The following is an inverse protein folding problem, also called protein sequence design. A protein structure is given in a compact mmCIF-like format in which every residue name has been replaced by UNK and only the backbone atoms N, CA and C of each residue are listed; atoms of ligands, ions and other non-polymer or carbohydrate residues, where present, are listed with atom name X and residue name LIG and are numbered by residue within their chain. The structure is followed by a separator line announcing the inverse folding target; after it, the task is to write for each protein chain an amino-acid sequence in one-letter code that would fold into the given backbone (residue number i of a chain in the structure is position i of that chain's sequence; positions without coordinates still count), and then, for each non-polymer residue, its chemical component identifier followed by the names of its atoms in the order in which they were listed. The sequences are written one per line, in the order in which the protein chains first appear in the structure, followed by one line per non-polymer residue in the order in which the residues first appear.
data_IF_332503961324
#
_entry.id   IF_332503961324
#
_cell.length_a   1.000
_cell.length_b   1.000
_cell.length_c   1.000
_cell.angle_alpha   90.00
_cell.angle_beta   90.00
_cell.angle_gamma   90.00
#
_symmetry.space_group_name_H-M   'P 1'
#
loop_
_entity.id
_entity.type
_entity.pdbx_description
1 polymer ?
#
# COMPACT_ATOMS: atom_id res chain seq x y z
N UNK A 1 43.03 -26.60 -3.63
CA UNK A 1 42.34 -27.55 -3.83
C UNK A 1 41.70 -29.11 -2.80
N UNK A 2 40.80 -29.04 -2.86
CA UNK A 2 40.19 -30.20 -1.96
C UNK A 2 39.50 -31.57 -3.03
N UNK A 3 39.93 -32.61 -2.27
CA UNK A 3 39.47 -33.70 -2.98
C UNK A 3 37.49 -34.05 -2.47
N UNK A 4 37.25 -34.74 -3.34
CA UNK A 4 35.49 -34.94 -2.96
C UNK A 4 35.26 -35.34 -1.38
N UNK A 5 36.20 -35.80 -0.87
CA UNK A 5 36.42 -36.55 0.28
C UNK A 5 36.20 -35.59 1.49
N UNK A 6 37.28 -34.68 1.36
CA UNK A 6 37.83 -33.69 1.94
C UNK A 6 36.49 -32.45 1.71
N UNK A 7 35.91 -32.07 0.89
CA UNK A 7 34.49 -31.22 0.77
C UNK A 7 33.88 -31.57 1.62
N UNK A 8 33.67 -33.50 1.27
CA UNK A 8 32.15 -34.07 2.20
C UNK A 8 32.48 -34.24 3.69
N UNK A 9 33.83 -33.93 3.91
CA UNK A 9 34.31 -34.20 5.63
C UNK A 9 33.85 -32.60 5.50
N UNK A 10 34.42 -31.27 5.06
CA UNK A 10 34.29 -30.08 5.71
C UNK A 10 32.71 -29.73 5.45
N UNK A 11 31.77 -30.17 4.70
CA UNK A 11 30.23 -29.85 4.58
C UNK A 11 29.35 -30.47 4.94
N UNK A 12 29.37 -31.70 5.33
CA UNK A 12 29.08 -32.85 5.89
C UNK A 12 27.95 -33.29 4.62
N UNK A 13 28.17 -33.09 3.28
CA UNK A 13 27.07 -32.96 2.64
C UNK A 13 27.72 -34.65 1.67
N UNK A 14 27.54 -35.74 1.50
CA UNK A 14 27.66 -36.86 1.48
C UNK A 14 28.38 -36.92 -0.49
N UNK A 15 29.50 -37.47 -0.21
CA UNK A 15 30.27 -38.30 -1.40
C UNK A 15 29.50 -38.29 -2.95
N UNK A 16 28.04 -39.26 -2.51
CA UNK A 16 26.70 -39.20 -3.48
C UNK A 16 26.06 -37.50 -3.65
N UNK A 17 25.66 -36.88 -3.30
CA UNK A 17 25.59 -35.62 -3.37
C UNK A 17 26.12 -35.12 -3.92
N UNK A 18 27.51 -34.63 -3.74
CA UNK A 18 28.36 -33.96 -4.04
C UNK A 18 28.68 -34.78 -6.15
N UNK A 19 28.67 -35.87 -6.24
CA UNK A 19 28.72 -36.53 -7.26
C UNK A 19 27.56 -36.33 -8.02
N UNK A 20 25.77 -36.24 -7.21
CA UNK A 20 24.61 -35.95 -7.99
C UNK A 20 24.96 -34.63 -8.48
N UNK A 21 25.17 -33.26 -8.20
CA UNK A 21 25.43 -31.89 -8.24
C UNK A 21 25.79 -32.37 -9.39
N UNK A 22 27.44 -32.18 -9.18
CA UNK A 22 28.15 -32.20 -11.16
C UNK A 22 27.29 -33.36 -12.31
N UNK A 23 27.01 -34.48 -11.73
CA UNK A 23 25.87 -34.78 -12.76
C UNK A 23 24.86 -33.67 -13.16
N UNK A 24 24.30 -33.25 -12.41
CA UNK A 24 23.17 -32.15 -12.72
C UNK A 24 23.45 -31.21 -13.14
N UNK A 25 25.11 -30.94 -13.23
CA UNK A 25 25.97 -29.39 -13.59
C UNK A 25 25.16 -28.62 -12.71
N UNK A 26 25.23 -28.24 -11.44
CA UNK A 26 25.02 -27.60 -10.54
C UNK A 26 25.94 -27.25 -9.81
N UNK A 27 27.07 -28.36 -9.48
CA UNK A 27 28.40 -28.15 -9.16
C UNK A 27 29.34 -29.00 -9.37
N UNK A 28 30.18 -28.44 -10.50
CA UNK A 28 30.99 -28.91 -11.69
C UNK A 28 32.65 -29.24 -10.39
N UNK A 29 33.72 -30.14 -10.15
CA UNK A 29 34.98 -30.33 -10.20
C UNK A 29 35.67 -28.73 -10.79
N UNK A 30 36.57 -28.12 -10.35
CA UNK A 30 37.12 -27.41 -10.97
C UNK A 30 38.14 -27.93 -12.12
N UNK A 31 38.54 -29.13 -11.32
CA UNK A 31 39.82 -30.05 -11.92
C UNK A 31 39.09 -31.30 -12.47
N UNK A 32 39.76 -32.37 -12.96
CA UNK A 32 39.88 -33.87 -12.72
C UNK A 32 41.71 -34.35 -12.56
N UNK A 33 42.33 -35.23 -11.86
CA UNK A 33 43.29 -35.62 -11.51
C UNK A 33 43.12 -36.73 -13.02
N UNK A 34 44.91 -36.66 -13.30
CA UNK A 34 44.88 -38.14 -13.88
C UNK A 34 44.36 -39.10 -14.04
N UNK A 35 44.37 -39.47 -12.62
CA UNK A 35 43.62 -40.55 -12.13
C UNK A 35 41.89 -40.63 -12.35
N UNK A 36 41.31 -39.75 -12.40
CA UNK A 36 40.00 -39.20 -12.61
C UNK A 36 39.36 -38.12 -11.09
N UNK A 37 40.34 -38.16 -10.60
CA UNK A 37 39.57 -37.62 -9.09
C UNK A 37 39.34 -36.11 -9.33
N UNK A 38 37.94 -35.94 -8.73
CA UNK A 38 37.26 -34.77 -8.56
C UNK A 38 38.00 -33.64 -7.54
N UNK A 39 38.56 -32.95 -7.80
CA UNK A 39 38.99 -31.08 -7.40
C UNK A 39 38.03 -30.01 -7.41
N UNK A 40 38.40 -29.60 -6.06
CA UNK A 40 37.11 -28.03 -6.09
C UNK A 40 38.28 -27.17 -5.19
N UNK A 41 38.24 -26.38 -5.78
CA UNK A 41 39.13 -24.85 -5.31
C UNK A 41 37.66 -24.09 -4.59
N UNK A 42 38.84 -22.93 -4.03
CA UNK A 42 37.62 -22.16 -3.37
C UNK A 42 36.62 -21.34 -3.64
N UNK A 43 36.48 -21.20 -5.11
CA UNK A 43 35.23 -20.97 -5.75
C UNK A 43 34.12 -21.82 -6.11
N UNK A 44 34.23 -22.81 -5.94
CA UNK A 44 33.77 -23.87 -6.01
C UNK A 44 33.63 -24.26 -4.83
N UNK A 45 33.83 -23.98 -3.55
CA UNK A 45 32.94 -23.91 -2.40
C UNK A 45 32.44 -22.83 -1.87
N UNK A 46 32.52 -21.67 -2.75
CA UNK A 46 31.48 -20.56 -2.17
C UNK A 46 30.43 -20.55 -2.98
N UNK A 47 30.23 -21.42 -4.68
CA UNK A 47 29.26 -21.99 -4.84
C UNK A 47 28.26 -23.09 -4.13
N UNK A 48 29.39 -23.66 -3.82
CA UNK A 48 28.77 -25.34 -2.85
C UNK A 48 27.78 -24.52 -1.60
N UNK A 49 28.83 -23.16 -0.94
CA UNK A 49 28.03 -22.28 0.17
C UNK A 49 27.16 -22.06 -0.17
N UNK A 50 26.49 -21.26 -1.47
CA UNK A 50 25.27 -20.36 -1.60
C UNK A 50 24.50 -22.13 -2.28
N UNK A 51 24.69 -22.77 -2.74
CA UNK A 51 23.49 -23.84 -2.69
C UNK A 51 22.96 -24.46 -1.53
N UNK A 52 23.67 -24.47 -0.37
CA UNK A 52 23.66 -24.94 0.92
C UNK A 52 22.85 -23.86 1.18
N UNK A 53 23.12 -22.75 1.73
CA UNK A 53 21.81 -21.72 1.59
C UNK A 53 20.75 -21.62 0.94
N UNK A 54 20.44 -21.69 -0.20
CA UNK A 54 19.40 -21.87 -1.12
C UNK A 54 18.72 -22.96 -0.57
N UNK A 55 19.00 -24.27 -0.54
CA UNK A 55 19.11 -25.81 0.48
C UNK A 55 18.07 -25.64 1.45
N UNK A 56 18.44 -24.63 2.41
CA UNK A 56 17.87 -24.05 4.03
C UNK A 56 16.73 -23.58 3.51
N UNK A 57 15.94 -23.28 2.61
CA UNK A 57 14.74 -22.57 2.15
C UNK A 57 13.77 -23.43 1.48
N UNK A 58 14.13 -24.91 1.44
CA UNK A 58 13.43 -25.81 0.58
C UNK A 58 13.14 -25.79 -1.02
N UNK A 59 14.35 -24.88 -1.72
CA UNK A 59 14.20 -24.62 -3.32
C UNK A 59 14.83 -25.70 -3.67
N UNK A 60 13.70 -26.31 -5.04
CA UNK A 60 13.73 -27.58 -5.43
C UNK A 60 15.81 -27.51 -6.60
N UNK A 61 16.36 -28.22 -6.76
CA UNK A 61 17.99 -28.29 -6.79
C UNK A 61 17.68 -27.48 -8.23
N UNK A 62 16.39 -27.63 -8.89
CA UNK A 62 16.54 -26.67 -10.41
C UNK A 62 16.82 -25.29 -10.63
N UNK A 63 15.38 -24.77 -10.00
CA UNK A 63 15.42 -23.13 -9.60
C UNK A 63 17.08 -22.96 -8.71
N UNK A 64 17.56 -23.65 -7.53
CA UNK A 64 18.60 -23.29 -7.11
C UNK A 64 20.05 -23.19 -8.42
N UNK A 65 19.75 -23.89 -9.21
CA UNK A 65 20.64 -23.80 -10.43
C UNK A 65 20.39 -22.55 -11.48
N UNK A 66 19.16 -22.69 -11.91
CA UNK A 66 18.64 -21.47 -12.68
C UNK A 66 18.53 -19.82 -12.34
N UNK A 67 18.98 -19.81 -10.78
CA UNK A 67 19.19 -18.81 -10.22
C UNK A 67 21.13 -18.56 -10.22
N UNK A 68 22.09 -19.12 -10.06
CA UNK A 68 23.51 -19.26 -9.84
C UNK A 68 23.95 -18.88 -11.09
N UNK A 69 22.89 -19.88 -11.85
CA UNK A 69 23.75 -19.09 -13.46
C UNK A 69 23.14 -18.10 -14.05
N UNK A 70 22.12 -17.60 -13.90
CA UNK A 70 22.00 -16.40 -14.56
C UNK A 70 23.25 -15.24 -14.46
N UNK A 71 22.87 -14.48 -15.61
CA UNK A 71 24.11 -13.73 -16.01
C UNK A 71 23.67 -12.31 -15.00
N UNK A 72 22.78 -11.97 -14.10
CA UNK A 72 22.38 -11.01 -13.58
C UNK A 72 22.59 -11.74 -11.95
N UNK A 73 22.94 -12.24 -11.57
CA UNK A 73 23.14 -13.00 -10.19
C UNK A 73 24.15 -12.02 -9.68
N UNK A 74 23.57 -11.32 -8.48
CA UNK A 74 24.41 -10.62 -7.62
C UNK A 74 24.45 -11.52 -6.26
N UNK A 75 25.44 -11.95 -5.96
CA UNK A 75 26.01 -12.58 -5.00
C UNK A 75 25.43 -12.16 -3.19
N UNK A 76 25.90 -10.94 -3.45
CA UNK A 76 25.30 -10.10 -1.87
C UNK A 76 24.02 -9.80 -2.07
N UNK A 77 23.25 -9.20 -2.98
CA UNK A 77 22.16 -9.35 -3.12
C UNK A 77 21.63 -10.29 -2.52
N UNK A 78 21.62 -11.45 -3.62
CA UNK A 78 21.45 -12.79 -3.04
C UNK A 78 21.24 -13.31 -1.60
N UNK A 79 22.37 -13.03 -1.21
CA UNK A 79 22.70 -13.30 0.49
C UNK A 79 21.56 -12.27 1.28
N UNK A 80 21.47 -11.24 1.24
CA UNK A 80 20.53 -10.62 1.69
C UNK A 80 19.06 -10.71 1.79
N UNK A 81 18.55 -11.02 0.62
CA UNK A 81 17.57 -11.69 -0.22
C UNK A 81 17.34 -13.04 1.05
N UNK A 82 18.23 -13.85 1.08
CA UNK A 82 18.31 -15.13 1.77
C UNK A 82 18.13 -15.24 2.95
N UNK A 83 19.04 -13.83 3.48
CA UNK A 83 18.56 -13.65 5.14
C UNK A 83 17.49 -12.98 5.28
N UNK A 84 16.61 -12.32 4.58
CA UNK A 84 15.20 -12.06 4.90
C UNK A 84 14.13 -13.52 4.50
N UNK A 85 14.23 -14.36 3.96
CA UNK A 85 13.61 -15.40 3.98
C UNK A 85 13.53 -16.14 5.14
N UNK A 86 14.80 -16.44 5.44
CA UNK A 86 15.23 -17.23 6.91
C UNK A 86 14.71 -16.45 8.12
N UNK A 87 14.84 -15.34 8.38
CA UNK A 87 14.13 -14.63 9.38
C UNK A 87 12.76 -14.92 8.94
N UNK A 88 11.94 -14.49 8.02
CA UNK A 88 10.39 -14.62 8.59
C UNK A 88 10.62 -16.39 8.34
N UNK A 89 10.83 -17.13 7.84
CA UNK A 89 10.88 -18.67 8.22
C UNK A 89 10.75 -19.04 9.93
N UNK A 90 11.91 -18.11 10.78
CA UNK A 90 11.77 -18.05 11.95
C UNK A 90 11.14 -17.17 12.59
N UNK A 91 10.68 -16.69 12.30
CA UNK A 91 9.39 -15.59 12.74
C UNK A 91 8.48 -16.69 12.67
N UNK A 92 7.90 -17.23 11.99
CA UNK A 92 7.30 -18.26 11.37
C UNK A 92 6.87 -19.08 12.92
N UNK A 93 8.03 -19.99 12.71
CA UNK A 93 8.27 -21.17 13.19
C UNK A 93 8.13 -20.62 14.75
N UNK A 94 9.33 -19.55 15.25
CA UNK A 94 8.80 -18.88 16.51
C UNK A 94 7.32 -18.92 16.90
N UNK A 95 6.59 -18.61 15.97
CA UNK A 95 4.75 -18.07 16.73
C UNK A 95 4.00 -19.55 16.14
N UNK A 96 4.63 -20.57 15.29
CA UNK A 96 4.18 -22.07 16.10
C UNK A 96 4.66 -22.46 17.22
N UNK A 97 6.09 -22.55 17.84
CA UNK A 97 6.04 -22.47 19.33
C UNK A 97 5.60 -21.80 19.95
N UNK A 98 5.27 -20.68 19.97
CA UNK A 98 4.54 -19.66 21.04
C UNK A 98 2.75 -20.47 20.82
N UNK A 99 2.61 -21.15 19.90
CA UNK A 99 1.05 -21.65 19.90
C UNK A 99 0.99 -23.43 20.37
N UNK A 100 2.37 -23.77 20.12
CA UNK A 100 2.68 -25.10 20.95
C UNK A 100 2.39 -25.28 22.54
N UNK A 101 3.38 -24.16 23.00
CA UNK A 101 3.54 -23.54 24.33
C UNK A 101 2.36 -23.42 25.39
N UNK A 102 1.13 -22.47 24.06
CA UNK A 102 0.19 -22.34 24.82
C UNK A 102 -0.82 -23.72 25.23
N UNK A 103 -1.10 -24.26 24.10
CA UNK A 103 -0.84 -25.98 23.86
C UNK A 103 -0.94 -26.89 25.03
N UNK A 104 0.60 -26.46 25.26
CA UNK A 104 1.13 -27.07 26.33
C UNK A 104 0.77 -27.04 27.81
N UNK A 105 0.35 -25.57 27.86
CA UNK A 105 -0.15 -25.79 29.07
C UNK A 105 -1.53 -25.48 29.62
N UNK A 106 -1.91 -26.49 28.63
CA UNK A 106 -3.48 -26.83 28.79
C UNK A 106 -4.76 -25.32 28.89
N UNK A 107 -4.16 -24.68 28.34
CA UNK A 107 -4.80 -23.29 27.55
C UNK A 107 -5.84 -24.28 26.40
N UNK A 108 -6.78 -24.61 26.75
CA UNK A 108 -7.61 -26.04 25.79
C UNK A 108 -8.14 -24.77 24.86
N UNK A 109 -7.54 -25.19 23.65
CA UNK A 109 -7.84 -24.89 22.21
C UNK A 109 -6.66 -25.09 21.23
N UNK A 110 -7.05 -26.75 20.76
CA UNK A 110 -6.19 -25.98 19.34
C UNK A 110 -7.65 -25.56 18.12
N UNK A 111 -7.25 -24.26 18.66
CA UNK A 111 -8.05 -23.00 17.81
C UNK A 111 -7.12 -22.53 16.32
N UNK A 112 -7.99 -23.26 15.53
CA UNK A 112 -7.60 -22.79 14.23
C UNK A 112 -7.68 -21.33 14.08
N UNK A 113 -8.24 -20.38 15.06
CA UNK A 113 -8.99 -18.89 15.39
C UNK A 113 -7.73 -18.19 14.79
N UNK A 114 -6.31 -18.61 14.57
CA UNK A 114 -5.25 -17.79 14.66
C UNK A 114 -4.74 -18.08 13.15
N UNK A 115 -5.53 -18.65 12.65
CA UNK A 115 -5.44 -18.70 10.94
C UNK A 115 -6.90 -18.88 9.99
N UNK A 116 -8.21 -18.52 11.11
CA UNK A 116 -9.51 -18.67 10.86
C UNK A 116 -10.11 -17.21 10.94
N UNK A 117 -10.30 -16.54 9.69
CA UNK A 117 -11.32 -16.01 9.02
C UNK A 117 -12.56 -15.50 9.76
N UNK A 118 -13.20 -16.37 10.46
CA UNK A 118 -14.41 -16.48 11.43
C UNK A 118 -15.06 -14.85 11.85
N UNK A 119 -13.82 -14.56 12.74
CA UNK A 119 -14.02 -13.90 13.31
C UNK A 119 -13.75 -12.44 12.76
N UNK A 120 -13.37 -12.38 11.47
CA UNK A 120 -13.27 -11.19 10.96
C UNK A 120 -14.85 -11.00 10.02
N UNK A 121 -15.35 -12.07 9.23
CA UNK A 121 -16.36 -11.91 8.75
C UNK A 121 -17.75 -12.00 9.98
N UNK A 122 -17.42 -12.02 10.87
CA UNK A 122 -18.74 -12.06 11.98
C UNK A 122 -18.35 -10.21 12.43
N UNK A 123 -17.35 -9.91 12.49
CA UNK A 123 -17.28 -8.42 12.12
C UNK A 123 -17.91 -7.75 11.29
N UNK A 124 -17.70 -8.37 9.80
CA UNK A 124 -18.47 -7.94 8.79
C UNK A 124 -20.23 -8.04 8.54
N UNK A 125 -20.71 -9.25 9.04
CA UNK A 125 -21.64 -9.27 9.50
C UNK A 125 -22.79 -8.27 10.69
N UNK A 126 -22.11 -7.63 11.93
CA UNK A 126 -21.96 -6.87 13.25
C UNK A 126 -22.01 -5.93 12.19
N UNK A 127 -21.41 -5.73 11.46
CA UNK A 127 -21.31 -3.96 10.80
C UNK A 127 -22.83 -4.28 9.94
N UNK A 128 -22.70 -4.97 9.17
CA UNK A 128 -24.09 -4.84 7.97
C UNK A 128 -24.95 -4.92 9.07
N UNK A 129 -25.05 -5.37 10.15
CA UNK A 129 -26.42 -5.41 10.79
C UNK A 129 -26.94 -4.37 11.38
N UNK A 130 -25.69 -3.53 12.74
CA UNK A 130 -25.65 -2.48 12.72
C UNK A 130 -26.41 -1.21 12.47
N UNK A 131 -25.40 -1.25 10.87
CA UNK A 131 -25.36 0.15 10.09
C UNK A 131 -26.04 -0.27 8.47
N UNK A 132 -27.12 -1.16 8.39
CA UNK A 132 -27.95 -1.23 6.98
C UNK A 132 -27.34 -0.07 5.95
N UNK A 133 -28.10 1.22 6.73
CA UNK A 133 -28.20 2.22 5.99
C UNK A 133 -26.63 2.76 4.91
N UNK A 134 -25.56 2.78 6.24
CA UNK A 134 -24.33 2.62 5.64
C UNK A 134 -23.71 1.93 4.30
N UNK A 135 -24.16 0.18 4.87
CA UNK A 135 -23.75 -0.74 3.89
C UNK A 135 -24.21 -0.21 2.90
N UNK A 136 -25.57 -0.24 2.58
CA UNK A 136 -26.53 0.70 1.10
C UNK A 136 -25.59 1.81 0.48
N UNK A 137 -25.12 2.80 1.37
CA UNK A 137 -25.00 4.27 0.96
C UNK A 137 -23.33 3.76 0.78
N UNK A 138 -22.49 3.09 0.63
CA UNK A 138 -21.21 2.48 0.02
C UNK A 138 -21.10 1.48 -0.90
N UNK A 139 -21.76 0.46 -0.76
CA UNK A 139 -21.94 -0.91 -1.62
C UNK A 139 -22.94 -1.09 -2.79
N UNK A 140 -24.08 0.00 -2.22
CA UNK A 140 -25.38 0.49 -3.34
C UNK A 140 -26.40 -0.67 -2.52
N UNK A 141 -25.93 -1.90 -2.44
CA UNK A 141 -27.32 -2.75 -1.50
C UNK A 141 -26.66 -3.53 -0.86
N UNK A 142 -27.41 -4.28 0.29
CA UNK A 142 -27.11 -5.60 1.14
C UNK A 142 -26.35 -6.59 0.17
N UNK A 143 -27.12 -6.82 -0.92
CA UNK A 143 -26.56 -7.72 -2.00
C UNK A 143 -25.56 -8.15 -2.10
N UNK A 144 -24.79 -6.54 -2.72
CA UNK A 144 -23.37 -6.52 -3.45
C UNK A 144 -23.02 -6.19 -2.25
N UNK A 145 -23.34 -6.12 -0.55
CA UNK A 145 -21.99 -6.48 -0.03
C UNK A 145 -21.85 -7.77 0.21
N UNK A 146 -22.69 -8.60 0.63
CA UNK A 146 -22.94 -9.98 0.08
C UNK A 146 -21.79 -10.41 -0.69
N UNK A 147 -21.89 -10.52 -2.17
CA UNK A 147 -21.51 -10.53 -3.44
C UNK A 147 -19.76 -10.19 -2.76
N UNK A 148 -19.44 -8.91 -2.05
CA UNK A 148 -18.33 -8.72 -1.38
C UNK A 148 -17.18 -9.77 -0.57
N UNK A 149 -17.88 -9.91 0.30
CA UNK A 149 -17.81 -11.39 1.15
C UNK A 149 -17.25 -12.38 0.82
N UNK A 150 -18.74 -13.30 -0.24
CA UNK A 150 -18.30 -14.17 -0.54
C UNK A 150 -17.08 -13.86 -1.60
N UNK A 151 -16.82 -13.08 -2.31
CA UNK A 151 -15.89 -12.80 -2.73
C UNK A 151 -14.29 -12.92 -2.23
N UNK A 152 -14.70 -12.16 -1.19
CA UNK A 152 -13.36 -12.19 -0.34
C UNK A 152 -13.04 -13.71 0.55
N UNK A 153 -13.97 -14.30 1.01
CA UNK A 153 -13.84 -15.71 1.28
C UNK A 153 -13.34 -16.40 0.05
N UNK A 154 -13.88 -16.60 -1.03
CA UNK A 154 -13.06 -17.35 -2.16
C UNK A 154 -11.66 -16.77 -2.50
N UNK A 155 -10.70 -15.95 -1.91
CA UNK A 155 -9.34 -15.68 -1.50
C UNK A 155 -9.14 -15.63 -0.52
N UNK A 156 -9.75 -16.25 0.75
CA UNK A 156 -9.19 -15.98 1.82
C UNK A 156 -8.17 -16.37 2.62
N UNK A 157 -7.46 -17.40 1.35
CA UNK A 157 -5.85 -18.03 2.18
C UNK A 157 -5.15 -17.09 1.90
N UNK A 158 -5.24 -16.04 0.84
CA UNK A 158 -4.87 -14.95 -0.11
C UNK A 158 -4.55 -14.17 1.02
N UNK A 159 -5.83 -13.50 1.81
CA UNK A 159 -6.25 -12.49 2.27
C UNK A 159 -5.45 -12.14 3.76
N UNK A 160 -5.36 -13.78 4.23
CA UNK A 160 -5.09 -14.53 5.81
C UNK A 160 -3.47 -14.18 5.63
N UNK A 161 -2.78 -14.57 4.68
CA UNK A 161 -0.98 -14.38 4.27
C UNK A 161 -1.20 -12.84 4.83
N UNK A 162 -1.67 -12.03 3.78
CA UNK A 162 -1.36 -10.83 3.63
C UNK A 162 -2.10 -9.86 4.85
N UNK A 163 -3.03 -10.39 5.96
CA UNK A 163 -3.31 -9.88 6.92
C UNK A 163 -2.06 -10.07 8.10
N UNK A 164 -1.66 -11.16 8.43
CA UNK A 164 -0.58 -11.83 8.70
C UNK A 164 0.32 -11.13 8.57
N UNK A 165 1.13 -10.71 7.32
CA UNK A 165 2.19 -10.01 6.66
C UNK A 165 2.22 -8.42 7.29
N UNK A 166 0.97 -7.74 7.45
CA UNK A 166 0.68 -6.70 7.28
C UNK A 166 0.56 -6.00 9.11
N UNK A 167 -0.48 -6.69 9.67
CA UNK A 167 -0.60 -6.72 10.80
C UNK A 167 -0.51 -7.86 11.76
N UNK A 168 0.67 -8.41 11.08
CA UNK A 168 1.14 -9.62 12.51
C UNK A 168 0.82 -11.01 12.41
N UNK A 169 -0.52 -10.67 12.73
CA UNK A 169 -1.87 -11.85 12.61
C UNK A 169 -3.51 -11.29 12.43
N UNK A 170 -3.92 -12.93 12.45
CA UNK A 170 -5.63 -11.91 11.71
C UNK A 170 -6.39 -11.58 12.76
N UNK A 171 -5.63 -11.70 13.94
CA UNK A 171 -6.47 -11.38 15.03
C UNK A 171 -6.63 -9.97 15.10
N UNK A 172 -5.40 -9.32 14.80
CA UNK A 172 -4.98 -7.79 14.93
C UNK A 172 -5.64 -7.50 14.02
N UNK A 173 -5.37 -7.98 12.77
CA UNK A 173 -6.04 -7.42 11.31
C UNK A 173 -7.93 -6.91 11.40
N UNK A 174 -7.92 -7.99 12.21
CA UNK A 174 -9.86 -8.21 12.79
C UNK A 174 -10.05 -6.86 13.66
N UNK A 175 -9.35 -6.79 14.69
CA UNK A 175 -9.30 -5.76 15.57
C UNK A 175 -9.32 -4.26 14.57
N UNK A 176 -8.46 -3.95 13.96
CA UNK A 176 -7.87 -3.17 13.24
C UNK A 176 -9.20 -2.77 12.27
N UNK A 177 -9.77 -4.11 11.65
CA UNK A 177 -11.18 -3.80 10.80
C UNK A 177 -12.30 -3.21 11.34
N UNK A 178 -12.55 -3.71 12.88
CA UNK A 178 -13.51 -3.45 13.47
C UNK A 178 -13.02 -2.06 14.24
N UNK A 179 -12.07 -1.50 14.10
CA UNK A 179 -11.75 -0.48 13.97
C UNK A 179 -11.80 0.64 13.13
N UNK A 180 -11.31 0.38 12.39
CA UNK A 180 -11.60 1.01 10.72
C UNK A 180 -12.93 1.47 10.18
N UNK A 181 -13.83 0.17 10.60
CA UNK A 181 -15.00 0.53 10.11
C UNK A 181 -16.16 1.73 11.03
N UNK A 182 -15.61 1.59 12.02
CA UNK A 182 -15.99 2.69 13.08
C UNK A 182 -14.82 3.96 13.00
N UNK A 183 -14.85 4.39 11.92
CA UNK A 183 -13.25 5.19 12.44
C UNK A 183 -13.63 6.74 11.54
N UNK A 184 -13.31 7.68 12.01
CA UNK A 184 -13.60 9.09 11.54
C UNK A 184 -13.31 9.50 10.46
N UNK A 185 -12.79 8.25 9.50
CA UNK A 185 -12.65 8.64 8.03
C UNK A 185 -13.69 8.31 7.19
N UNK A 186 -14.75 7.21 7.52
CA UNK A 186 -15.86 6.94 7.22
C UNK A 186 -16.87 8.07 7.87
N UNK A 187 -17.00 8.21 9.00
CA UNK A 187 -17.63 9.54 8.89
C UNK A 187 -17.36 10.89 8.51
N UNK A 188 -16.33 10.98 7.92
CA UNK A 188 -16.18 11.90 6.97
C UNK A 188 -16.39 12.56 5.88
N UNK A 189 -16.59 10.69 5.44
CA UNK A 189 -16.28 10.33 3.81
C UNK A 189 -18.14 10.26 3.45
N UNK A 190 -18.86 10.63 4.22
CA UNK A 190 -20.22 10.84 4.31
C UNK A 190 -20.60 12.00 4.79
N UNK A 191 -19.88 12.38 5.64
CA UNK A 191 -20.25 14.32 5.66
C UNK A 191 -19.88 15.02 4.24
N UNK A 192 -19.16 14.50 3.90
CA UNK A 192 -18.23 15.15 2.20
C UNK A 192 -19.10 14.64 1.57
N UNK A 193 -20.11 13.33 1.26
CA UNK A 193 -20.82 13.04 0.31
C UNK A 193 -22.05 13.46 0.61
N UNK A 194 -22.69 13.93 1.54
CA UNK A 194 -23.59 14.93 1.73
C UNK A 194 -23.37 16.22 1.14
N UNK A 195 -22.46 16.97 1.49
CA UNK A 195 -22.27 18.26 0.84
C UNK A 195 -22.34 18.12 -0.39
N UNK A 196 -21.10 16.98 -1.19
CA UNK A 196 -21.94 16.88 -2.91
C UNK A 196 -23.11 16.90 -3.21
N UNK A 197 -23.86 15.91 -2.50
CA UNK A 197 -25.50 16.10 -2.74
C UNK A 197 -26.43 17.12 -2.26
N UNK A 198 -25.99 18.09 -1.44
CA UNK A 198 -26.69 19.26 -1.26
C UNK A 198 -25.98 20.65 -2.77
N UNK A 199 -24.81 20.66 -2.52
CA UNK A 199 -24.30 21.15 -4.07
C UNK A 199 -24.98 20.84 -5.45
N UNK A 200 -24.95 19.79 -5.55
CA UNK A 200 -25.55 19.06 -6.68
C UNK A 200 -26.96 19.06 -6.81
N UNK A 201 -27.29 18.00 -5.96
CA UNK A 201 -28.70 17.92 -6.15
C UNK A 201 -29.96 19.74 -5.03
N UNK A 202 -29.12 20.47 -5.53
CA UNK A 202 -29.41 22.04 -4.91
C UNK A 202 -30.22 22.25 -4.22
N UNK A 203 -29.97 21.20 -2.98
CA UNK A 203 -30.80 21.08 -1.47
C UNK A 203 -30.17 22.45 -0.72
N UNK A 204 -29.44 22.81 -0.61
CA UNK A 204 -28.91 24.12 -0.11
C UNK A 204 -28.93 24.88 -0.86
N UNK A 205 -30.27 26.47 -1.04
CA UNK A 205 -30.06 27.19 -1.49
C UNK A 205 -29.63 27.75 -1.69
N UNK A 206 -28.37 28.52 -0.66
CA UNK A 206 -27.91 29.71 -0.90
C UNK A 206 -26.30 29.15 -1.92
N UNK A 207 -25.94 27.86 -1.26
CA UNK A 207 -24.73 27.34 -2.21
C UNK A 207 -25.37 26.91 -3.62
N UNK A 208 -26.76 26.53 -4.29
CA UNK A 208 -27.02 26.54 -5.31
C UNK A 208 -26.75 28.02 -6.06
N UNK A 209 -27.19 29.04 -5.49
CA UNK A 209 -27.39 30.04 -6.16
C UNK A 209 -25.86 31.05 -5.99
N UNK A 210 -25.25 30.37 -5.52
CA UNK A 210 -23.52 30.96 -5.49
C UNK A 210 -22.91 30.23 -6.78
N UNK A 211 -23.09 28.85 -7.10
CA UNK A 211 -22.62 28.16 -8.01
C UNK A 211 -23.31 28.66 -8.93
N UNK A 212 -24.61 29.12 -9.37
CA UNK A 212 -24.86 29.74 -10.50
C UNK A 212 -23.98 30.88 -10.57
N UNK A 213 -24.10 31.82 -10.02
CA UNK A 213 -23.22 33.25 -9.92
C UNK A 213 -22.28 33.10 -10.72
N UNK A 214 -21.52 31.67 -10.15
CA UNK A 214 -19.91 31.77 -10.37
C UNK A 214 -19.95 31.16 -11.60
N UNK A 215 -20.36 30.38 -12.40
CA UNK A 215 -20.59 30.19 -13.60
C UNK A 215 -21.73 30.78 -14.91
N UNK A 216 -21.65 31.70 -14.29
CA UNK A 216 -23.29 32.62 -15.30
C UNK A 216 -22.48 33.37 -16.30
N UNK A 217 -21.16 33.55 -16.19
CA UNK A 217 -20.18 34.03 -17.32
C UNK A 217 -18.72 33.16 -17.43
N UNK A 218 -18.39 31.90 -18.14
CA UNK A 218 -16.98 31.17 -18.15
C UNK A 218 -16.39 32.16 -18.90
N UNK A 219 -16.81 33.26 -19.28
CA UNK A 219 -15.51 34.02 -20.44
C UNK A 219 -14.81 34.83 -19.28
N UNK A 220 -15.25 35.58 -17.88
CA UNK A 220 -14.26 36.33 -16.63
C UNK A 220 -12.92 35.74 -16.78
N UNK A 221 -12.25 36.33 -15.76
CA UNK A 221 -11.43 35.96 -15.31
C UNK A 221 -11.61 35.46 -13.92
N UNK A 222 -11.31 33.85 -13.82
CA UNK A 222 -11.63 33.52 -12.67
C UNK A 222 -10.62 34.24 -11.14
N UNK A 223 -9.61 35.52 -11.41
CA UNK A 223 -9.26 36.03 -10.53
C UNK A 223 -9.51 36.85 -10.43
N UNK A 224 -11.12 37.72 -10.60
CA UNK A 224 -11.27 38.66 -10.53
C UNK A 224 -12.17 38.95 -9.11
N UNK A 225 -11.88 40.27 -8.95
CA UNK A 225 -12.97 40.62 -7.55
C UNK A 225 -13.94 39.92 -7.24
N UNK A 226 -14.78 39.90 -8.24
CA UNK A 226 -16.58 39.39 -7.90
C UNK A 226 -16.70 38.04 -8.01
N UNK A 227 -15.94 37.26 -8.92
CA UNK A 227 -15.58 35.57 -8.66
C UNK A 227 -14.96 35.01 -7.71
N UNK A 228 -14.06 35.85 -6.71
CA UNK A 228 -12.81 35.44 -5.85
C UNK A 228 -14.07 35.79 -4.60
N UNK A 229 -15.07 36.83 -4.91
CA UNK A 229 -16.21 37.14 -3.49
C UNK A 229 -17.16 35.76 -3.73
N UNK A 230 -17.49 35.29 -4.96
CA UNK A 230 -18.53 34.11 -4.46
C UNK A 230 -17.61 32.50 -4.41
N UNK A 231 -16.20 32.70 -4.80
CA UNK A 231 -16.09 31.76 -4.14
C UNK A 231 -15.51 31.91 -2.26
N UNK A 232 -15.04 32.63 -2.05
CA UNK A 232 -14.98 33.13 -0.27
C UNK A 232 -16.36 32.59 0.47
N UNK A 233 -17.88 33.10 -0.09
CA UNK A 233 -18.90 33.03 0.18
C UNK A 233 -19.00 31.36 0.26
N UNK A 234 -18.93 30.79 -0.99
CA UNK A 234 -19.12 29.36 -0.89
C UNK A 234 -18.33 28.40 0.18
N UNK A 235 -17.02 28.94 -0.01
CA UNK A 235 -15.77 28.25 1.20
C UNK A 235 -16.58 28.29 2.85
N UNK A 236 -16.70 29.88 3.01
CA UNK A 236 -17.08 30.25 4.00
C UNK A 236 -18.91 29.38 4.96
N UNK A 237 -19.87 29.36 3.99
CA UNK A 237 -21.10 28.73 3.99
C UNK A 237 -20.27 26.90 4.28
N UNK A 238 -19.59 26.59 3.61
CA UNK A 238 -19.52 25.03 3.88
C UNK A 238 -18.46 24.31 5.60
N UNK A 239 -17.71 25.36 5.56
CA UNK A 239 -16.90 25.70 6.87
C UNK A 239 -18.28 25.95 7.88
N UNK A 240 -18.84 26.83 7.51
CA UNK A 240 -19.91 27.05 9.20
C UNK A 240 -21.00 25.65 8.97
N UNK A 241 -21.32 25.29 7.60
CA UNK A 241 -22.81 24.31 8.14
C UNK A 241 -22.13 23.01 8.10
N UNK A 242 -20.83 22.61 7.39
CA UNK A 242 -20.54 20.90 7.21
C UNK A 242 -19.19 20.79 7.79
N UNK A 243 -19.37 19.91 9.23
CA UNK A 243 -18.37 19.70 9.65
C UNK A 243 -17.35 18.92 8.63
N UNK A 244 -17.48 18.40 7.97
CA UNK A 244 -15.83 17.60 6.56
C UNK A 244 -14.88 19.12 6.58
N UNK A 245 -15.67 20.03 7.01
CA UNK A 245 -14.73 21.34 5.89
C UNK A 245 -13.96 21.92 7.04
N UNK A 246 -14.39 21.88 8.59
CA UNK A 246 -13.55 22.16 9.69
C UNK A 246 -12.10 21.62 9.92
N UNK A 247 -11.06 22.78 10.35
CA UNK A 247 -10.02 22.10 10.24
C UNK A 247 -9.11 22.35 8.87
N UNK A 248 -7.89 21.49 9.88
CA UNK A 248 -7.02 21.34 8.25
C UNK A 248 -7.47 19.81 7.39
N UNK A 249 -8.35 18.98 7.75
CA UNK A 249 -8.88 18.05 6.92
C UNK A 249 -9.81 18.55 6.20
N UNK A 250 -10.23 19.90 6.30
CA UNK A 250 -11.07 20.95 5.22
C UNK A 250 -10.67 21.26 4.52
N UNK A 251 -9.41 21.72 4.75
CA UNK A 251 -8.63 22.41 3.94
C UNK A 251 -8.28 20.98 2.75
N UNK A 252 -7.62 20.07 3.38
CA UNK A 252 -7.29 18.91 2.11
C UNK A 252 -8.49 18.56 1.41
N UNK A 253 -9.70 18.52 1.87
CA UNK A 253 -11.09 17.83 1.11
C UNK A 253 -10.87 19.06 0.00
N UNK A 254 -11.08 20.49 0.35
CA UNK A 254 -10.75 21.18 -0.71
C UNK A 254 -9.72 21.61 -1.93
N UNK A 255 -8.72 20.77 -0.85
CA UNK A 255 -7.64 20.66 -1.77
C UNK A 255 -7.50 19.54 -2.85
N UNK A 256 -8.27 18.23 -2.80
CA UNK A 256 -8.65 17.35 -3.84
C UNK A 256 -9.91 17.99 -4.48
N UNK A 257 -10.79 18.57 -3.67
CA UNK A 257 -11.94 18.80 -4.82
C UNK A 257 -11.43 19.93 -6.26
N UNK A 258 -10.26 20.25 -5.86
CA UNK A 258 -9.62 21.79 -6.61
C UNK A 258 -9.14 21.34 -7.99
N UNK A 259 -8.21 20.12 -7.31
CA UNK A 259 -7.67 18.68 -7.96
C UNK A 259 -8.24 18.03 -8.85
N UNK A 260 -9.63 17.67 -8.67
CA UNK A 260 -10.37 16.77 -9.26
C UNK A 260 -11.17 17.65 -10.04
N UNK A 261 -11.48 18.71 -9.94
CA UNK A 261 -12.04 19.84 -11.25
C UNK A 261 -10.88 20.32 -12.04
N UNK A 262 -9.60 20.36 -11.98
CA UNK A 262 -8.25 20.35 -12.46
C UNK A 262 -7.93 19.64 -13.53
N UNK A 263 -7.84 18.43 -13.07
CA UNK A 263 -7.46 17.16 -13.41
C UNK A 263 -8.49 16.26 -13.93
N UNK A 264 -8.53 16.32 -16.04
CA UNK A 264 -9.56 15.53 -15.98
C UNK A 264 -9.55 14.57 -15.48
N UNK A 265 -11.12 14.45 -14.75
CA UNK A 265 -11.63 13.20 -14.26
C UNK A 265 -11.62 12.11 -14.79
N UNK A 266 -11.29 10.60 -14.31
CA UNK A 266 -11.02 9.46 -15.47
C UNK A 266 -12.02 9.23 -15.82
N UNK A 267 -12.63 9.24 -16.84
CA UNK A 267 -13.71 8.56 -17.43
C UNK A 267 -14.21 7.54 -17.26
N UNK A 268 -13.86 6.52 -16.43
CA UNK A 268 -14.56 5.25 -15.96
C UNK A 268 -15.03 5.51 -14.72
N UNK A 269 -14.30 6.76 -13.95
CA UNK A 269 -14.96 7.09 -12.40
C UNK A 269 -15.99 7.67 -13.21
N UNK A 270 -16.33 8.51 -14.03
CA UNK A 270 -17.48 9.36 -14.48
C UNK A 270 -17.88 8.08 -15.15
N UNK A 271 -17.91 7.31 -15.73
CA UNK A 271 -19.09 6.11 -15.72
C UNK A 271 -19.34 5.95 -14.61
N UNK A 272 -18.92 5.30 -13.75
CA UNK A 272 -19.07 4.84 -12.80
C UNK A 272 -20.35 5.77 -11.81
N UNK A 273 -19.79 6.84 -11.52
CA UNK A 273 -20.73 7.98 -11.04
C UNK A 273 -21.88 7.99 -11.53
N UNK A 274 -22.21 7.99 -12.64
CA UNK A 274 -23.60 8.06 -13.88
C UNK A 274 -24.21 6.87 -13.55
N UNK A 275 -24.10 5.42 -13.75
CA UNK A 275 -24.17 4.68 -13.52
C UNK A 275 -24.96 4.77 -11.80
N UNK A 276 -24.07 5.00 -10.73
CA UNK A 276 -24.62 4.69 -9.41
C UNK A 276 -25.24 6.03 -8.74
N UNK A 277 -25.66 6.83 -9.83
CA UNK A 277 -26.59 8.33 -9.20
C UNK A 277 -25.63 9.05 -8.37
N UNK A 278 -24.23 8.76 -8.62
CA UNK A 278 -23.14 9.78 -8.36
C UNK A 278 -23.17 11.04 -9.37
N UNK A 279 -22.34 11.72 -8.71
CA UNK A 279 -22.61 13.59 -8.96
C UNK A 279 -20.99 13.43 -9.64
N UNK A 280 -20.33 13.56 -10.43
CA UNK A 280 -18.90 13.73 -10.85
C UNK A 280 -19.12 15.11 -11.89
N UNK A 281 -17.84 15.55 -12.37
CA UNK A 281 -17.26 16.68 -13.02
C UNK A 281 -18.47 16.64 -14.39
N UNK A 282 -18.44 15.69 -15.00
CA UNK A 282 -19.66 15.78 -16.37
C UNK A 282 -21.04 16.50 -16.10
N UNK A 283 -21.08 16.25 -14.85
CA UNK A 283 -22.71 16.74 -14.14
C UNK A 283 -22.19 18.34 -14.28
N UNK A 284 -21.80 18.92 -13.75
CA UNK A 284 -21.12 20.29 -13.24
C UNK A 284 -21.29 20.77 -14.84
N UNK A 285 -20.68 20.21 -15.81
CA UNK A 285 -20.35 20.91 -17.17
C UNK A 285 -21.44 20.98 -17.75
N UNK A 286 -22.45 19.63 -17.99
CA UNK A 286 -23.70 19.35 -18.02
C UNK A 286 -24.62 20.85 -17.45
N UNK A 287 -24.58 20.44 -16.17
CA UNK A 287 -25.43 21.49 -15.69
C UNK A 287 -25.28 23.35 -15.59
N UNK A 288 -23.92 23.51 -15.51
CA UNK A 288 -23.49 24.74 -15.90
C UNK A 288 -22.80 25.28 -17.00
N UNK A 289 -22.81 24.48 -17.45
CA UNK A 289 -21.92 24.68 -19.22
C UNK A 289 -20.82 24.26 -18.91
N UNK A 290 -20.21 23.61 -20.73
CA UNK A 290 -19.02 22.94 -21.13
C UNK A 290 -17.44 23.88 -20.28
N UNK A 291 -16.71 23.02 -19.60
CA UNK A 291 -15.86 24.15 -18.64
C UNK A 291 -16.09 24.22 -17.43
N UNK A 292 -16.93 24.27 -17.10
CA UNK A 292 -17.70 24.84 -15.77
C UNK A 292 -16.37 24.35 -14.75
N UNK A 293 -17.01 23.08 -14.71
CA UNK A 293 -16.20 22.60 -13.43
C UNK A 293 -15.03 22.72 -13.32
N UNK A 294 -13.97 23.29 -14.51
CA UNK A 294 -12.27 23.77 -14.68
C UNK A 294 -12.37 25.16 -13.81
N UNK A 295 -13.37 25.92 -14.34
CA UNK A 295 -13.57 27.28 -13.94
C UNK A 295 -13.66 27.51 -12.67
N UNK A 296 -14.52 26.65 -12.10
CA UNK A 296 -14.96 26.18 -10.30
C UNK A 296 -13.18 26.13 -9.88
N UNK A 297 -12.75 25.51 -10.57
CA UNK A 297 -11.47 24.50 -9.68
C UNK A 297 -10.51 25.67 -10.05
N UNK A 298 -10.43 26.72 -11.21
CA UNK A 298 -9.41 27.64 -10.97
C UNK A 298 -9.84 28.65 -10.05
N UNK A 299 -11.47 29.24 -10.22
CA UNK A 299 -11.28 30.16 -9.15
C UNK A 299 -11.16 29.72 -7.78
N UNK A 300 -11.40 28.49 -7.14
CA UNK A 300 -11.52 27.98 -5.99
C UNK A 300 -10.02 28.09 -5.79
N UNK A 301 -8.93 27.19 -6.32
CA UNK A 301 -7.50 27.37 -6.34
C UNK A 301 -6.86 28.60 -6.11
N UNK A 302 -7.62 29.75 -6.75
CA UNK A 302 -6.91 31.45 -6.26
C UNK A 302 -7.12 31.56 -5.26
N UNK A 303 -8.77 31.46 -4.98
CA UNK A 303 -9.37 31.95 -3.46
C UNK A 303 -8.71 31.13 -2.26
N UNK A 304 -8.36 29.76 -2.29
CA UNK A 304 -7.71 29.02 -1.07
C UNK A 304 -6.46 29.18 -1.27
N UNK A 305 -5.56 29.55 -2.26
CA UNK A 305 -4.10 29.82 -2.31
C UNK A 305 -3.67 28.59 -2.53
N UNK A 306 -2.00 28.49 -2.52
CA UNK A 306 -1.36 27.42 -2.39
C UNK A 306 -1.13 26.23 -1.67
N UNK A 307 -2.08 26.44 -0.76
CA UNK A 307 -2.37 25.08 0.68
C UNK A 307 -1.46 23.75 0.48
N UNK A 308 -0.90 23.50 0.77
CA UNK A 308 0.07 22.00 0.71
C UNK A 308 0.29 21.32 1.75
N UNK A 309 -0.52 20.18 2.22
CA UNK A 309 -0.32 19.32 3.04
C UNK A 309 1.05 19.13 3.37
N UNK A 310 1.46 18.72 5.03
CA UNK A 310 2.77 18.54 5.40
C UNK A 310 3.03 16.97 4.56
N UNK A 311 2.45 16.26 4.81
CA UNK A 311 2.89 14.60 4.25
C UNK A 311 3.05 15.09 2.37
N UNK A 312 2.09 16.02 1.63
CA UNK A 312 2.60 16.18 0.66
C UNK A 312 4.35 16.91 0.15
N UNK A 313 4.51 17.89 1.46
CA UNK A 313 5.88 18.38 1.34
C UNK A 313 7.02 17.26 1.63
N UNK A 314 6.29 16.44 2.02
CA UNK A 314 7.35 15.60 2.63
C UNK A 314 8.07 14.55 1.84
N UNK A 315 7.04 14.37 0.62
CA UNK A 315 7.06 13.26 -0.32
C UNK A 315 7.84 14.10 -1.32
N UNK A 316 7.87 15.42 -1.42
CA UNK A 316 8.41 16.48 -2.62
C UNK A 316 10.20 16.45 -2.29
N UNK A 317 10.13 16.53 -1.01
CA UNK A 317 11.21 16.53 -0.42
C UNK A 317 12.27 14.94 -0.23
N UNK A 318 11.56 14.20 -0.09
CA UNK A 318 11.91 13.14 -0.73
C UNK A 318 12.62 12.81 -1.74
N UNK A 319 11.42 12.89 -2.65
CA UNK A 319 12.01 13.05 -3.94
C UNK A 319 12.78 13.77 -4.68
N UNK A 320 13.25 14.95 -4.29
CA UNK A 320 14.19 15.76 -4.55
C UNK A 320 15.91 15.23 -4.53
N UNK A 321 15.64 13.96 -3.86
CA UNK A 321 16.61 13.41 -3.51
C UNK A 321 17.24 12.54 -4.21
N UNK A 322 16.36 11.76 -5.65
CA UNK A 322 16.24 10.38 -6.42
C UNK A 322 17.68 9.82 -6.71
N UNK A 323 19.02 10.93 -6.54
CA UNK A 323 20.40 10.49 -7.46
C UNK A 323 21.30 9.84 -5.28
N UNK A 324 20.61 10.10 -4.56
CA UNK A 324 20.75 9.65 -3.02
C UNK A 324 20.76 8.20 -3.00
N UNK A 325 21.09 7.84 -1.67
CA UNK A 325 21.19 6.47 -1.70
C UNK A 325 19.94 6.68 -0.81
N UNK A 326 18.68 5.70 -0.82
CA UNK A 326 17.64 5.66 -0.31
C UNK A 326 17.83 5.19 1.12
N UNK A 327 18.83 4.46 1.36
CA UNK A 327 19.24 3.75 2.86
C UNK A 327 20.04 4.72 3.83
N UNK A 328 20.52 5.95 2.72
CA UNK A 328 21.46 6.83 3.75
C UNK A 328 20.85 7.55 5.14
N UNK A 329 21.50 8.08 6.08
CA UNK A 329 20.74 8.82 7.46
C UNK A 329 19.91 9.63 7.08
N UNK A 330 20.22 10.93 6.11
CA UNK A 330 19.43 11.77 5.66
C UNK A 330 18.10 11.52 5.08
N UNK A 331 18.04 10.57 3.99
CA UNK A 331 16.59 10.13 3.26
C UNK A 331 15.74 9.36 4.84
N UNK A 332 16.34 8.45 4.90
CA UNK A 332 15.75 7.85 6.40
C UNK A 332 15.12 8.79 7.79
N UNK A 333 16.05 9.76 7.79
CA UNK A 333 15.35 10.99 8.75
C UNK A 333 13.98 11.47 7.89
N UNK A 334 14.05 11.88 6.41
CA UNK A 334 12.86 12.16 5.64
C UNK A 334 11.67 11.07 5.90
N UNK A 335 12.15 9.83 5.68
CA UNK A 335 10.92 8.82 6.31
C UNK A 335 10.54 9.07 7.25
N UNK A 336 11.11 8.38 8.24
CA UNK A 336 11.06 9.01 9.88
C UNK A 336 10.14 9.95 9.89
N UNK A 337 9.78 11.46 8.85
CA UNK A 337 9.30 12.50 9.36
C UNK A 337 7.85 12.08 8.81
N UNK A 338 7.96 11.50 7.30
CA UNK A 338 6.56 11.29 6.56
C UNK A 338 5.43 9.73 7.66
N UNK A 339 6.76 9.20 8.53
CA UNK A 339 6.17 7.93 9.32
C UNK A 339 5.31 8.49 10.33
N UNK A 340 5.94 9.67 11.12
CA UNK A 340 4.98 10.63 12.05
C UNK A 340 4.30 11.43 11.76
N UNK A 341 3.94 11.71 10.56
CA UNK A 341 2.95 12.29 10.05
C UNK A 341 1.83 11.41 9.60
N UNK A 342 2.27 10.33 9.15
CA UNK A 342 0.99 9.33 8.84
C UNK A 342 0.31 9.18 10.30
N UNK A 343 1.20 8.53 11.07
CA UNK A 343 0.67 7.97 12.50
C UNK A 343 -0.08 9.30 12.85
N UNK A 344 0.18 10.61 13.09
CA UNK A 344 -0.37 11.97 13.18
C UNK A 344 -2.43 11.91 12.81
N UNK A 345 -1.94 11.72 11.40
CA UNK A 345 -3.39 11.56 10.68
C UNK A 345 -4.31 10.69 10.66
N UNK A 346 -3.37 9.27 11.38
CA UNK A 346 -4.24 7.97 11.66
C UNK A 346 -5.10 8.17 12.45
N UNK A 347 -4.41 8.97 14.15
CA UNK A 347 -4.59 9.47 14.92
C UNK A 347 -5.84 9.84 15.09
N UNK A 348 -5.54 11.08 14.62
CA UNK A 348 -7.17 12.24 14.07
C UNK A 348 -8.33 11.21 13.44
N UNK A 349 -8.00 10.41 12.73
CA UNK A 349 -8.91 9.62 12.02
C UNK A 349 -9.15 8.71 12.12
N UNK A 350 -8.84 8.16 13.93
CA UNK A 350 -9.02 6.88 14.29
C UNK A 350 -8.93 5.68 13.62
N UNK A 351 -7.65 5.65 12.52
CA UNK A 351 -7.33 5.00 11.63
C UNK A 351 -6.25 3.87 11.94
N UNK A 352 -6.53 2.45 12.04
CA UNK A 352 -5.53 1.61 11.84
C UNK A 352 -4.70 0.79 10.77
N UNK A 353 -3.44 1.34 10.49
CA UNK A 353 -3.02 1.16 9.12
C UNK A 353 -1.74 -0.28 9.31
N UNK A 354 -2.04 -1.19 10.82
CA UNK A 354 -1.52 -1.95 11.00
C UNK A 354 0.22 -1.83 11.14
N UNK A 355 0.42 -2.96 11.96
CA UNK A 355 2.47 -2.62 12.37
C UNK A 355 3.48 -2.46 11.13
N UNK A 356 3.24 -2.66 10.38
CA UNK A 356 3.92 -3.07 9.17
C UNK A 356 3.42 -2.28 7.73
N UNK A 357 3.00 -0.77 7.53
CA UNK A 357 2.25 -0.41 6.78
C UNK A 357 3.20 0.35 6.02
N UNK A 358 4.45 0.58 6.27
CA UNK A 358 5.70 1.36 5.71
C UNK A 358 6.61 -0.01 4.76
N UNK A 359 6.40 -0.94 5.18
CA UNK A 359 6.62 -2.55 4.55
C UNK A 359 5.62 -2.80 3.45
N UNK A 360 4.51 -2.78 3.95
CA UNK A 360 2.97 -3.24 2.61
C UNK A 360 3.81 -1.83 1.63
N UNK A 361 3.98 -0.72 2.24
CA UNK A 361 3.75 0.41 0.73
C UNK A 361 4.87 0.07 -0.10
N UNK A 362 6.03 -0.19 0.78
CA UNK A 362 7.24 -0.26 -0.25
C UNK A 362 6.71 -1.40 -1.61
N UNK A 363 6.05 -2.46 -1.02
CA UNK A 363 5.79 -3.24 -2.14
C UNK A 363 5.36 -2.85 -3.22
N UNK A 364 4.26 -1.79 -3.16
CA UNK A 364 3.41 -1.09 -4.16
C UNK A 364 4.44 -0.37 -4.95
N UNK A 365 5.46 0.64 -4.28
CA UNK A 365 5.75 1.16 -4.91
C UNK A 365 6.94 0.44 -6.12
N UNK A 366 7.37 -0.69 -5.54
CA UNK A 366 8.25 -1.80 -6.10
C UNK A 366 7.91 -2.45 -7.13
N UNK A 367 6.43 -3.01 -6.90
CA UNK A 367 6.03 -4.40 -7.45
C UNK A 367 4.97 -3.75 -8.49
N UNK A 368 3.91 -2.86 -8.12
CA UNK A 368 2.62 -2.68 -8.76
C UNK A 368 2.67 -1.78 -9.77
N UNK A 369 2.68 -1.97 -11.13
CA UNK A 369 2.77 -1.02 -12.03
C UNK A 369 2.27 0.20 -12.33
N UNK A 370 0.42 -0.05 -11.84
CA UNK A 370 -0.05 1.65 -12.03
C UNK A 370 0.12 2.36 -10.35
N UNK A 371 0.92 2.11 -9.58
CA UNK A 371 1.35 2.83 -8.82
C UNK A 371 2.68 3.32 -9.10
N UNK A 372 3.46 2.81 -9.93
CA UNK A 372 5.07 3.16 -10.53
C UNK A 372 4.31 4.26 -11.23
N UNK A 373 3.75 3.77 -12.08
CA UNK A 373 3.23 4.79 -13.36
C UNK A 373 3.14 6.00 -13.24
N UNK A 374 2.00 5.85 -12.01
CA UNK A 374 1.49 7.30 -11.15
C UNK A 374 2.77 8.36 -10.62
N UNK A 375 3.37 7.42 -9.90
CA UNK A 375 4.27 8.06 -8.70
C UNK A 375 5.31 8.89 -9.90
N UNK A 376 5.60 7.69 -10.77
CA UNK A 376 7.01 8.27 -11.18
C UNK A 376 6.27 9.55 -12.77
N UNK A 377 5.35 10.02 -12.97
CA UNK A 377 4.71 10.85 -13.67
C UNK A 377 4.62 11.69 -12.41
N UNK A 378 4.02 11.58 -11.43
CA UNK A 378 4.48 12.94 -10.47
C UNK A 378 5.17 13.24 -9.65
N UNK A 379 6.58 12.81 -9.57
CA UNK A 379 7.93 12.87 -9.00
C UNK A 379 8.96 12.89 -9.78
N UNK A 380 9.02 12.27 -11.17
CA UNK A 380 10.17 11.88 -11.94
C UNK A 380 10.27 10.19 -11.71
N UNK A 381 11.03 10.28 -13.14
CA UNK A 381 11.34 8.67 -13.68
C UNK A 381 12.06 7.70 -12.33
N UNK A 382 11.73 7.10 -11.86
CA UNK A 382 12.48 5.88 -10.99
C UNK A 382 12.41 6.63 -9.87
N UNK A 383 11.24 7.44 -9.09
CA UNK A 383 10.53 8.13 -7.94
C UNK A 383 10.21 7.36 -7.34
N UNK A 384 9.11 6.26 -7.75
CA UNK A 384 8.79 4.85 -7.35
C UNK A 384 9.37 3.86 -6.70
N UNK A 385 10.38 3.97 -7.68
CA UNK A 385 11.65 2.24 -6.98
C UNK A 385 12.14 3.15 -5.67
N UNK A 386 12.64 4.56 -6.00
CA UNK A 386 13.30 5.12 -4.68
C UNK A 386 12.46 5.00 -3.47
N UNK A 387 11.54 5.38 -3.47
CA UNK A 387 10.14 5.59 -2.67
C UNK A 387 9.95 4.31 -1.61
N UNK A 388 9.52 3.13 -2.32
CA UNK A 388 9.94 2.06 -1.68
C UNK A 388 11.16 1.38 -1.59
N UNK A 389 12.43 1.61 -2.30
CA UNK A 389 13.01 1.22 -1.19
C UNK A 389 13.78 2.48 -0.32
N UNK A 390 13.43 2.99 0.03
CA UNK A 390 13.93 3.89 0.97
C UNK A 390 12.35 3.19 2.36
N UNK A 391 11.64 3.19 1.68
CA UNK A 391 10.21 2.60 2.43
C UNK A 391 10.80 0.87 3.47
N UNK A 392 11.37 0.73 2.43
CA UNK A 392 11.77 -1.39 2.35
C UNK A 392 12.55 -1.26 3.33
N UNK A 393 13.33 -0.26 3.62
CA UNK A 393 14.54 -0.23 4.23
C UNK A 393 14.14 0.27 5.94
N UNK A 394 13.49 1.56 6.08
CA UNK A 394 12.69 2.21 6.72
C UNK A 394 12.12 1.04 7.97
N UNK A 395 11.29 0.05 7.20
CA UNK A 395 10.47 -0.70 8.08
C UNK A 395 11.36 -1.62 8.74
N UNK A 396 12.40 -2.06 7.65
CA UNK A 396 13.51 -3.30 8.49
C UNK A 396 14.13 -2.59 9.83
N UNK A 397 14.14 -1.73 9.96
CA UNK A 397 15.10 -0.99 11.47
C UNK A 397 14.18 0.05 11.92
N UNK A 398 13.15 0.29 11.91
CA UNK A 398 12.01 1.17 12.76
C UNK A 398 11.58 0.79 13.83
N UNK A 399 12.22 -0.71 14.42
CA UNK A 399 11.57 -1.79 15.53
C UNK A 399 12.46 -1.54 16.77
#
# INVERSE_FOLDING_TARGET
MRTVKQVSDLTGISVRMLHYYDKIQLLKPTKLTEAGYRLYDDKALEILQQILFFKELDLPLKEIKEIITSPYFDRMKALESHKELIILKRDRLNGLIELINKTLKGENGMSFKEFDMTEYYNVLEEFKTEHEDRVIKIYGSIDRFNEHIEKFKSKETEIAKEAIKHYGSIKKFTEAIKKNLNSDAIIKAEQIDKFKKDCFYERHSKLKELYKKLTADLSKDPSSKGIQQVASEITNIAKRDYEAFKGELGDYYWLTMVRLYLNNYPKELEKYDKENGGVGMAWIDERYGEGASKFIGKALKIYLGDYEPEIEKLYKKLTENLSKNPTSKEIQQIVSQIAKENQRQNKILKVDDGDNFFGYMSEFYLSRTTFIKSTDKKYGNGASKFIGEAFKFYSKNSR
#
